data_IF_707459407579
#
_entry.id   IF_707459407579
#
_cell.length_a   1.000
_cell.length_b   1.000
_cell.length_c   1.000
_cell.angle_alpha   90.00
_cell.angle_beta   90.00
_cell.angle_gamma   90.00
#
_symmetry.space_group_name_H-M   'P 1'
#
loop_
_entity.id
_entity.type
_entity.pdbx_description
1 polymer ?
#
# COMPACT_ATOMS: atom_id res chain seq x y z
N UNK A 1 -10.37 -12.17 2.59
CA UNK A 1 -9.73 -10.62 3.08
C UNK A 1 -8.74 -10.35 3.26
N UNK A 2 -7.47 -11.83 4.04
CA UNK A 2 -6.06 -11.24 4.01
C UNK A 2 -5.53 -11.09 2.60
N UNK A 3 -5.87 -11.88 1.49
CA UNK A 3 -5.07 -11.32 -0.30
C UNK A 3 -6.09 -10.24 -0.41
N UNK A 4 -7.04 -10.03 -0.56
CA UNK A 4 -7.45 -8.67 -1.31
C UNK A 4 -7.39 -7.55 -0.25
N UNK A 5 -7.03 -8.25 0.74
CA UNK A 5 -6.49 -6.85 1.26
C UNK A 5 -4.67 -6.24 0.78
N UNK A 6 -4.10 -7.75 0.87
CA UNK A 6 -2.49 -7.53 0.35
C UNK A 6 -2.32 -7.06 -1.22
N UNK A 7 -3.54 -7.21 -2.45
CA UNK A 7 -4.06 -6.71 -3.60
C UNK A 7 -4.12 -5.23 -3.64
N UNK A 8 -5.00 -4.83 -2.48
CA UNK A 8 -5.36 -3.08 -2.31
C UNK A 8 -4.19 -2.57 -2.42
N UNK A 9 -3.03 -2.88 -0.93
CA UNK A 9 -2.27 -2.34 -0.37
C UNK A 9 -0.77 -2.23 -1.52
N UNK A 10 -0.87 -3.36 -2.00
CA UNK A 10 0.44 -3.37 -3.52
C UNK A 10 -0.67 -2.72 -4.24
N UNK A 11 -1.63 -2.49 -5.09
CA UNK A 11 -1.78 -1.24 -5.65
C UNK A 11 -2.12 -0.15 -5.21
N UNK A 12 -2.27 0.23 -4.38
CA UNK A 12 -1.61 1.38 -3.55
C UNK A 12 -0.71 2.17 -3.72
N UNK A 13 0.55 1.00 -3.50
CA UNK A 13 1.77 1.06 -3.82
C UNK A 13 2.18 1.48 -5.20
N UNK A 14 2.27 0.59 -6.09
CA UNK A 14 1.81 1.03 -7.56
C UNK A 14 1.13 1.86 -7.86
N UNK A 15 -0.03 2.74 -7.06
CA UNK A 15 -0.52 3.56 -8.01
C UNK A 15 -1.72 3.13 -9.04
N UNK A 16 -1.97 1.90 -9.39
CA UNK A 16 -2.82 1.60 -9.88
C UNK A 16 -4.65 1.58 -9.50
N UNK A 17 -4.90 2.91 -9.70
CA UNK A 17 -6.53 3.09 -9.35
C UNK A 17 -7.35 2.28 -9.39
N UNK A 18 -7.31 1.55 -10.85
CA UNK A 18 -8.28 0.63 -11.21
C UNK A 18 -8.21 -0.50 -10.12
N UNK A 19 -7.00 -1.53 -9.67
CA UNK A 19 -7.18 -2.29 -8.92
C UNK A 19 -7.35 -1.99 -7.65
N UNK A 20 -6.83 -0.51 -6.94
CA UNK A 20 -7.17 -0.21 -5.80
C UNK A 20 -8.90 0.08 -5.48
N UNK A 21 -9.33 0.35 -6.67
CA UNK A 21 -11.17 0.45 -6.40
C UNK A 21 -11.59 -1.13 -6.54
N UNK A 22 -10.66 -1.66 -7.46
CA UNK A 22 -11.95 -3.17 -7.41
C UNK A 22 -11.14 -3.48 -5.96
N UNK A 23 -10.38 -3.76 -5.43
CA UNK A 23 -9.94 -4.52 -4.36
C UNK A 23 -10.75 -4.08 -3.53
N UNK A 24 -11.07 -2.38 -3.14
CA UNK A 24 -11.56 -1.84 -2.14
C UNK A 24 -13.54 -2.33 -2.06
N UNK A 25 -13.85 -2.33 -3.21
CA UNK A 25 -14.97 -2.97 -3.19
C UNK A 25 -15.11 -4.07 -2.41
N UNK A 26 -14.46 -5.03 -2.93
CA UNK A 26 -14.13 -6.81 -2.77
C UNK A 26 -13.96 -6.77 -1.00
N UNK A 27 -13.24 -5.79 -0.33
CA UNK A 27 -13.05 -6.17 1.05
C UNK A 27 -13.39 -5.14 2.09
N UNK A 28 -13.61 -4.12 1.30
CA UNK A 28 -14.21 -2.99 2.13
C UNK A 28 -15.99 -2.23 1.71
N UNK A 29 -16.77 -2.90 0.75
CA UNK A 29 -17.96 -2.58 0.26
C UNK A 29 -18.02 -0.98 -0.63
N UNK A 30 -16.42 -0.71 -0.97
CA UNK A 30 -17.01 0.74 -1.36
C UNK A 30 -17.45 0.71 -3.00
N UNK A 31 -18.18 0.58 -2.92
CA UNK A 31 -19.08 1.00 -4.43
C UNK A 31 -19.04 2.24 -5.06
N UNK A 32 -19.57 3.04 -4.22
CA UNK A 32 -20.12 4.44 -4.37
C UNK A 32 -18.19 5.05 -4.89
N UNK A 33 -18.21 5.70 -6.36
CA UNK A 33 -16.96 6.48 -6.49
C UNK A 33 -16.84 7.82 -5.38
N UNK A 34 -18.03 8.48 -4.99
CA UNK A 34 -17.60 9.34 -3.90
C UNK A 34 -16.69 8.55 -2.64
N UNK A 35 -17.32 7.63 -1.83
CA UNK A 35 -16.81 7.19 -1.29
C UNK A 35 -15.12 6.23 -1.18
N UNK A 36 -15.07 6.35 -2.65
CA UNK A 36 -13.77 5.76 -3.01
C UNK A 36 -13.06 6.69 -2.70
N UNK A 37 -13.25 7.92 -3.27
CA UNK A 37 -12.31 9.36 -3.24
C UNK A 37 -11.82 9.48 -2.08
N UNK A 38 -13.27 9.41 -1.24
CA UNK A 38 -13.06 9.70 0.10
C UNK A 38 -12.32 8.72 0.85
N UNK A 39 -12.19 7.08 0.67
CA UNK A 39 -11.40 6.24 1.19
C UNK A 39 -9.29 6.39 0.78
N UNK A 40 -9.42 6.81 -0.43
CA UNK A 40 -8.50 6.90 -1.20
C UNK A 40 -7.60 8.08 -0.58
N UNK A 41 -8.08 9.28 -0.74
CA UNK A 41 -7.31 10.43 0.50
C UNK A 41 -7.33 9.90 1.78
N UNK A 42 -7.94 9.45 2.31
CA UNK A 42 -7.52 8.80 3.82
C UNK A 42 -6.30 8.01 4.08
N UNK A 43 -6.37 7.05 3.12
CA UNK A 43 -5.51 6.44 3.49
C UNK A 43 -3.94 7.03 2.83
N UNK A 44 -4.21 7.56 1.79
CA UNK A 44 -2.72 8.46 1.24
C UNK A 44 -2.40 9.54 1.98
N UNK A 45 -3.38 10.14 2.43
CA UNK A 45 -3.05 11.99 2.59
C UNK A 45 -3.47 12.71 1.43
N UNK A 46 -3.89 12.39 0.82
CA UNK A 46 -3.90 13.09 -0.12
C UNK A 46 -5.39 14.11 -0.50
N UNK A 47 -5.50 15.15 -1.37
CA UNK A 47 -6.78 15.71 -1.97
C UNK A 47 -8.04 14.38 -2.20
N UNK A 48 -9.19 14.43 -2.05
CA UNK A 48 -9.71 13.16 -2.64
C UNK A 48 -10.05 13.56 -4.47
N UNK A 49 -10.01 14.84 -4.96
CA UNK A 49 -10.34 15.30 -6.07
C UNK A 49 -9.13 14.80 -6.94
N UNK A 50 -7.59 15.01 -6.21
CA UNK A 50 -6.41 14.60 -6.77
C UNK A 50 -6.58 13.33 -6.59
N UNK A 51 -6.83 12.06 -5.45
CA UNK A 51 -6.71 10.62 -5.73
C UNK A 51 -6.93 9.93 -6.94
N UNK A 52 -7.81 10.73 -7.65
CA UNK A 52 -8.12 9.90 -9.04
C UNK A 52 -7.20 10.25 -10.32
N UNK A 53 -6.45 11.37 -10.28
CA UNK A 53 -6.16 11.60 -11.11
C UNK A 53 -4.00 12.14 -11.42
N UNK A 54 -3.73 11.34 -10.32
CA UNK A 54 -2.55 11.94 -9.99
C UNK A 54 -1.45 10.75 -10.32
N UNK A 55 -0.76 12.33 -11.54
CA UNK A 55 0.50 12.03 -11.53
C UNK A 55 1.62 12.07 -10.31
N UNK A 56 2.10 11.33 -10.05
CA UNK A 56 2.66 10.51 -8.94
C UNK A 56 4.16 11.43 -8.43
N UNK A 57 4.63 11.74 -10.10
CA UNK A 57 6.10 12.85 -9.91
C UNK A 57 6.03 14.19 -9.43
N UNK A 58 4.83 14.54 -9.54
CA UNK A 58 4.29 16.29 -9.03
C UNK A 58 4.71 16.75 -7.40
N UNK A 59 5.54 17.82 -7.62
CA UNK A 59 6.03 18.15 -5.48
C UNK A 59 4.32 18.74 -5.59
N UNK A 60 3.92 18.84 -4.11
CA UNK A 60 2.59 20.10 -3.52
C UNK A 60 2.95 21.23 -4.24
N UNK A 61 1.60 21.48 -4.79
CA UNK A 61 1.50 22.64 -4.35
C UNK A 61 0.91 23.67 -3.84
N UNK A 62 1.37 24.88 -3.41
CA UNK A 62 0.64 25.68 -2.37
C UNK A 62 -0.74 26.02 -2.25
N UNK A 63 -1.27 25.67 -3.60
CA UNK A 63 -2.51 26.10 -3.48
C UNK A 63 -4.00 24.69 -3.44
N UNK A 64 -3.03 23.37 -3.69
CA UNK A 64 -3.74 22.24 -2.93
C UNK A 64 -4.10 22.60 -1.29
N UNK A 65 -3.12 22.78 -0.96
CA UNK A 65 -3.52 23.08 0.55
C UNK A 65 -4.62 24.20 0.73
N UNK A 66 -4.81 24.99 -0.02
CA UNK A 66 -5.96 26.16 0.21
C UNK A 66 -7.19 25.96 -0.10
N UNK A 67 -7.57 25.22 -0.95
CA UNK A 67 -8.82 24.44 -1.40
C UNK A 67 -9.46 23.38 -0.63
N UNK A 68 -8.86 23.07 0.67
CA UNK A 68 -9.18 22.04 1.86
C UNK A 68 -10.29 22.45 2.21
N UNK A 69 -11.45 22.23 1.94
CA UNK A 69 -12.65 21.96 2.74
C UNK A 69 -12.65 22.03 4.10
N UNK A 70 -13.59 22.68 4.96
CA UNK A 70 -13.67 23.14 6.13
C UNK A 70 -13.39 21.60 7.23
N UNK A 71 -12.59 21.48 8.14
CA UNK A 71 -12.03 20.04 8.77
C UNK A 71 -13.69 19.61 9.05
N UNK A 72 -14.83 20.03 9.45
CA UNK A 72 -15.80 19.52 9.87
C UNK A 72 -16.67 18.89 8.64
N UNK A 73 -16.58 19.13 7.87
CA UNK A 73 -17.35 18.47 6.98
C UNK A 73 -16.48 17.35 6.05
N UNK A 74 -15.29 16.92 6.34
CA UNK A 74 -14.40 16.21 6.14
C UNK A 74 -14.67 15.09 7.05
N UNK A 75 -15.06 15.07 8.52
CA UNK A 75 -14.80 14.13 9.98
C UNK A 75 -16.28 13.20 9.45
N UNK A 76 -16.99 14.23 9.13
CA UNK A 76 -18.70 13.19 9.10
C UNK A 76 -18.40 12.49 7.40
N UNK A 77 -17.30 12.41 6.41
CA UNK A 77 -17.17 12.08 5.16
C UNK A 77 -16.42 10.90 5.39
N UNK A 78 -15.55 11.00 6.23
CA UNK A 78 -14.74 9.74 6.99
C UNK A 78 -15.57 8.86 7.67
N UNK A 79 -16.30 9.28 8.98
CA UNK A 79 -17.40 8.62 9.21
C UNK A 79 -18.52 7.51 8.54
N UNK A 80 -19.00 8.08 7.57
CA UNK A 80 -19.47 7.63 6.72
C UNK A 80 -19.06 5.98 6.09
N UNK A 81 -17.92 6.56 5.16
CA UNK A 81 -16.94 5.60 4.95
C UNK A 81 -16.51 4.12 5.51
N UNK A 82 -16.00 4.85 6.83
CA UNK A 82 -15.58 3.76 7.86
C UNK A 82 -16.88 3.11 8.45
N UNK A 83 -18.08 3.66 8.84
CA UNK A 83 -18.99 2.93 8.88
C UNK A 83 -19.63 1.82 8.02
N UNK A 84 -19.34 1.99 7.10
CA UNK A 84 -19.56 0.97 6.01
C UNK A 84 -18.49 -0.37 5.88
N UNK A 85 -17.30 -0.05 6.62
CA UNK A 85 -16.19 -0.90 6.53
C UNK A 85 -16.41 -2.30 7.94
N UNK A 86 -15.73 -3.66 7.08
CA UNK A 86 -15.99 -4.69 8.26
C UNK A 86 -14.92 -4.41 9.57
N UNK A 87 -15.66 -4.63 10.62
CA UNK A 87 -15.06 -4.22 11.68
C UNK A 87 -13.49 -4.86 11.97
N UNK A 88 -13.02 -5.92 11.40
CA UNK A 88 -12.09 -6.37 11.25
C UNK A 88 -10.82 -5.94 10.45
N UNK A 89 -11.49 -5.05 9.42
CA UNK A 89 -10.32 -4.02 8.25
C UNK A 89 -10.18 -2.37 9.49
N UNK A 90 -11.41 -2.40 9.71
CA UNK A 90 -11.24 -1.05 11.18
C UNK A 90 -10.00 -1.23 12.24
N UNK A 91 -10.17 -2.76 12.79
CA UNK A 91 -9.04 -3.04 13.89
C UNK A 91 -7.95 -3.08 13.22
N UNK A 92 -8.09 -3.66 11.74
CA UNK A 92 -6.33 -3.87 10.89
C UNK A 92 -5.72 -2.00 10.45
N UNK A 93 -6.60 -1.30 10.10
CA UNK A 93 -6.40 0.13 10.36
C UNK A 93 -5.79 0.94 11.18
N UNK A 94 -6.48 0.86 12.57
CA UNK A 94 -5.90 0.91 13.85
C UNK A 94 -4.87 0.24 14.45
N UNK A 95 -5.04 -0.81 14.31
CA UNK A 95 -3.31 -1.68 14.77
C UNK A 95 -2.42 -0.68 13.89
N UNK A 96 -2.46 -0.62 12.70
CA UNK A 96 -1.48 0.15 11.76
C UNK A 96 -0.73 1.52 11.84
N UNK A 97 -1.76 1.98 12.61
CA UNK A 97 -2.06 3.75 12.77
C UNK A 97 -1.18 3.54 14.56
N UNK A 98 -1.75 2.72 15.30
CA UNK A 98 -0.68 2.31 16.27
C UNK A 98 0.82 2.31 16.87
N UNK A 99 0.95 0.94 15.10
CA UNK A 99 2.35 0.66 15.06
C UNK A 99 3.21 1.86 14.42
N UNK A 100 2.37 2.77 13.54
CA UNK A 100 3.49 3.83 13.06
C UNK A 100 3.48 4.83 14.26
N UNK A 101 2.66 5.06 15.56
CA UNK A 101 2.53 6.07 16.40
C UNK A 101 4.02 5.31 17.37
N UNK A 102 3.76 4.21 17.44
CA UNK A 102 5.17 3.56 18.19
C UNK A 102 6.41 3.59 17.47
N UNK A 103 6.16 3.39 16.77
CA UNK A 103 7.65 3.51 15.86
C UNK A 103 8.31 4.85 15.70
N UNK A 104 7.13 6.16 15.82
CA UNK A 104 7.79 7.50 15.88
C UNK A 104 8.32 7.61 17.25
N UNK A 105 7.35 7.35 17.89
CA UNK A 105 7.33 7.44 19.19
C UNK A 105 9.24 6.82 19.67
N UNK A 106 9.37 5.52 19.36
CA UNK A 106 10.85 5.10 19.48
C UNK A 106 11.91 5.75 19.01
N UNK A 107 11.63 7.19 18.39
CA UNK A 107 12.28 7.62 17.29
C UNK A 107 13.51 6.66 16.71
N UNK A 108 12.51 5.56 16.01
CA UNK A 108 13.46 4.31 15.16
C UNK A 108 14.56 5.16 14.08
N UNK A 109 15.59 4.84 14.07
CA UNK A 109 16.94 5.54 13.38
C UNK A 109 16.89 5.33 11.59
N UNK A 110 15.93 4.40 11.45
CA UNK A 110 15.35 4.06 10.09
C UNK A 110 14.60 5.17 9.20
N UNK A 111 13.45 5.45 10.35
CA UNK A 111 12.43 6.06 10.17
C UNK A 111 11.21 5.33 9.34
N UNK A 112 10.09 6.44 8.97
CA UNK A 112 8.81 6.09 8.59
C UNK A 112 8.94 5.17 7.49
N UNK A 113 9.57 5.30 6.81
CA UNK A 113 9.78 4.43 5.19
C UNK A 113 9.95 3.01 5.63
N UNK A 114 10.73 3.10 6.38
CA UNK A 114 11.08 0.86 6.78
C UNK A 114 9.84 0.25 7.37
N UNK A 115 8.74 0.80 7.91
CA UNK A 115 7.41 0.23 8.36
C UNK A 115 6.33 0.16 7.34
N UNK A 116 6.92 1.10 6.23
CA UNK A 116 6.01 0.79 4.69
C UNK A 116 6.69 -0.77 4.47
N UNK A 117 7.80 -0.45 4.01
CA UNK A 117 8.61 -1.08 3.05
C UNK A 117 8.61 -2.68 3.62
N UNK A 118 8.38 -3.18 5.15
CA UNK A 118 7.90 -4.27 5.86
C UNK A 118 6.79 -4.88 5.63
N UNK A 119 5.97 -4.03 5.55
CA UNK A 119 4.66 -4.22 4.97
C UNK A 119 4.62 -4.70 3.53
N UNK A 120 4.99 -3.87 2.72
CA UNK A 120 4.63 -4.07 1.64
C UNK A 120 5.57 -5.68 1.33
N UNK A 121 6.45 -5.82 2.23
CA UNK A 121 7.21 -7.41 1.87
C UNK A 121 6.04 -8.15 2.19
N UNK A 122 5.44 -8.03 2.98
CA UNK A 122 4.66 -9.21 3.87
C UNK A 122 3.04 -9.48 2.85
N UNK A 123 2.99 -8.46 2.26
CA UNK A 123 1.63 -8.03 0.94
C UNK A 123 2.21 -8.78 0.04
N UNK A 124 3.25 -8.46 -0.62
CA UNK A 124 4.33 -9.48 -1.76
C UNK A 124 4.19 -11.02 -1.17
N UNK A 125 4.29 -10.96 0.04
CA UNK A 125 4.24 -12.58 -0.09
C UNK A 125 2.79 -13.14 0.02
N UNK A 126 2.17 -12.76 0.24
CA UNK A 126 0.61 -13.32 0.56
C UNK A 126 0.05 -13.26 -1.42
N UNK A 127 0.66 -12.45 -2.11
CA UNK A 127 -0.02 -12.83 -3.55
C UNK A 127 1.00 -13.59 -4.19
N UNK A 128 2.15 -13.92 -3.65
CA UNK A 128 3.31 -14.65 -4.20
C UNK A 128 2.67 -15.65 -4.09
N UNK A 129 3.04 -16.65 -2.34
CA UNK A 129 1.91 -17.48 -2.65
C UNK A 129 0.36 -17.49 -2.99
N UNK A 130 -0.64 -16.99 -2.99
CA UNK A 130 -1.66 -17.30 -3.85
C UNK A 130 -1.53 -17.54 -5.34
N UNK A 131 0.03 -16.64 -6.21
CA UNK A 131 0.07 -16.99 -7.34
C UNK A 131 0.83 -18.64 -7.48
N UNK A 132 1.32 -18.82 -6.73
CA UNK A 132 2.00 -20.17 -6.73
C UNK A 132 1.04 -21.39 -6.08
N UNK A 133 0.08 -21.40 -5.48
CA UNK A 133 -1.55 -21.94 -5.24
C UNK A 133 -2.39 -21.93 -6.41
N UNK A 134 -2.28 -21.38 -7.24
CA UNK A 134 -3.05 -20.81 -8.32
C UNK A 134 -2.23 -21.64 -9.45
N UNK A 135 -1.42 -21.24 -9.28
CA UNK A 135 0.23 -22.52 -10.27
C UNK A 135 -0.35 -23.62 -10.15
N UNK A 136 -0.12 -24.42 -8.90
CA UNK A 136 -0.15 -25.59 -8.85
C UNK A 136 -1.28 -26.12 -9.26
N UNK A 137 -2.39 -25.49 -8.49
CA UNK A 137 -3.76 -25.96 -8.87
C UNK A 137 -4.23 -26.06 -10.55
N UNK A 138 -3.38 -25.43 -11.44
CA UNK A 138 -3.67 -25.67 -12.92
C UNK A 138 -2.92 -26.24 -13.80
N UNK A 139 -1.21 -26.23 -13.43
CA UNK A 139 -0.03 -27.12 -13.96
C UNK A 139 0.64 -28.33 -13.25
N UNK A 140 0.84 -29.24 -14.02
CA UNK A 140 1.96 -30.80 -13.27
C UNK A 140 3.44 -29.82 -12.85
N UNK A 141 3.49 -30.16 -12.12
CA UNK A 141 5.07 -30.14 -11.99
C UNK A 141 6.33 -30.06 -13.43
N UNK A 142 5.75 -30.86 -13.99
CA UNK A 142 6.93 -30.68 -15.35
C UNK A 142 6.07 -29.99 -16.61
N UNK A 143 5.25 -29.32 -16.61
CA UNK A 143 4.83 -27.95 -17.15
C UNK A 143 5.76 -27.33 -17.35
N UNK A 144 6.36 -27.25 -18.62
CA UNK A 144 7.24 -25.97 -18.89
C UNK A 144 6.82 -24.91 -19.12
N UNK A 145 5.57 -24.67 -18.97
CA UNK A 145 4.82 -23.38 -19.16
C UNK A 145 4.61 -22.73 -17.58
N UNK A 146 4.03 -24.41 -16.79
CA UNK A 146 3.98 -23.93 -15.57
C UNK A 146 5.14 -23.27 -15.06
N UNK A 147 6.40 -24.20 -15.42
CA UNK A 147 7.58 -23.72 -14.56
C UNK A 147 8.07 -22.47 -15.04
N UNK A 148 7.78 -21.95 -16.13
CA UNK A 148 7.59 -20.31 -16.93
C UNK A 148 7.76 -19.55 -16.09
N UNK A 149 5.80 -19.81 -15.66
CA UNK A 149 4.73 -18.82 -15.35
C UNK A 149 5.56 -18.97 -13.57
N UNK A 150 5.89 -19.99 -12.84
CA UNK A 150 6.28 -19.81 -11.80
C UNK A 150 7.99 -19.20 -11.32
N UNK A 151 8.80 -19.16 -12.45
CA UNK A 151 9.69 -18.56 -12.51
C UNK A 151 9.45 -16.82 -12.61
N UNK A 152 8.28 -16.56 -13.64
CA UNK A 152 7.70 -15.00 -13.54
C UNK A 152 7.54 -14.36 -12.63
N UNK A 153 6.96 -15.15 -11.79
CA UNK A 153 5.88 -14.99 -10.23
C UNK A 153 6.93 -14.86 -9.06
N UNK A 154 8.10 -15.79 -9.31
CA UNK A 154 9.20 -15.46 -8.23
C UNK A 154 9.86 -14.39 -8.61
N UNK A 155 10.22 -13.90 -9.76
CA UNK A 155 10.79 -12.43 -9.97
C UNK A 155 9.93 -11.39 -10.12
N UNK A 156 9.24 -11.70 -10.04
CA UNK A 156 8.41 -10.02 -9.43
C UNK A 156 8.12 -10.08 -8.06
N UNK A 157 8.14 -11.14 -7.28
CA UNK A 157 8.22 -10.96 -5.94
C UNK A 157 9.66 -10.84 -5.40
N UNK A 158 10.56 -11.29 -5.92
CA UNK A 158 11.94 -10.86 -5.58
C UNK A 158 12.62 -9.53 -5.90
N UNK A 159 11.78 -9.07 -7.03
CA UNK A 159 12.07 -7.84 -7.48
C UNK A 159 11.46 -6.55 -6.47
N UNK A 160 10.28 -6.67 -5.95
CA UNK A 160 9.51 -5.97 -4.87
C UNK A 160 10.32 -6.37 -3.29
N UNK A 161 11.00 -7.44 -3.30
CA UNK A 161 11.66 -7.72 -1.71
C UNK A 161 13.13 -6.97 -2.27
N UNK A 162 13.54 -6.78 -3.29
CA UNK A 162 14.98 -6.55 -3.58
C UNK A 162 14.84 -4.54 -3.01
N UNK A 163 14.03 -3.93 -3.15
CA UNK A 163 13.30 -2.56 -3.24
C UNK A 163 13.60 -2.30 -1.96
N UNK A 164 13.79 -2.71 -0.46
CA UNK A 164 14.51 -2.83 0.65
C UNK A 164 15.28 -2.37 0.70
N UNK A 165 15.96 -3.38 0.10
CA UNK A 165 17.72 -3.92 0.53
C UNK A 165 18.59 -2.84 -0.59
N UNK A 166 17.88 -2.14 -1.30
CA UNK A 166 18.59 -0.95 -1.98
C UNK A 166 18.53 0.16 -1.35
N UNK A 167 17.09 0.14 -0.41
CA UNK A 167 17.01 1.52 0.16
C UNK A 167 18.10 1.64 1.47
N UNK A 168 18.20 0.47 2.05
CA UNK A 168 19.09 0.14 2.99
C UNK A 168 20.50 0.63 2.42
N UNK A 169 20.99 -0.56 1.25
CA UNK A 169 21.85 0.13 0.75
C UNK A 169 22.27 1.37 0.61
N UNK A 170 21.41 1.95 0.13
CA UNK A 170 21.51 3.35 -0.17
C UNK A 170 21.71 4.36 1.15
N UNK A 171 20.84 4.11 2.06
CA UNK A 171 20.90 4.32 3.89
C UNK A 171 22.59 4.38 4.28
N UNK A 172 22.77 2.95 4.02
CA UNK A 172 24.39 2.65 4.99
C UNK A 172 25.16 3.75 3.72
N UNK A 173 25.09 3.55 2.57
CA UNK A 173 26.33 4.35 1.75
C UNK A 173 26.17 5.25 2.06
N UNK A 174 25.21 6.54 2.32
CA UNK A 174 25.03 7.63 2.33
C UNK A 174 25.58 8.16 4.39
N UNK A 175 25.32 7.40 5.24
CA UNK A 175 25.69 7.24 6.34
C UNK A 175 27.14 7.35 6.55
N UNK A 176 27.83 6.45 5.62
CA UNK A 176 29.14 6.26 5.44
C UNK A 176 29.96 7.20 4.71
N UNK A 177 29.71 8.04 3.96
CA UNK A 177 29.93 9.34 3.51
C UNK A 177 29.96 10.71 4.65
N UNK A 178 28.53 10.04 5.12
CA UNK A 178 28.19 11.77 6.41
C UNK A 178 29.26 11.03 7.63
N UNK A 179 30.13 9.88 7.66
CA UNK A 179 31.42 9.83 9.08
C UNK A 179 32.56 9.98 8.66
N UNK A 180 33.20 11.16 7.30
CA UNK A 180 33.80 11.75 6.73
C UNK A 180 34.11 12.91 6.96
N UNK A 181 33.27 13.88 7.82
CA UNK A 181 33.70 14.94 8.00
C UNK A 181 33.66 15.76 9.60
#
# INVERSE_FOLDING_TARGET
>A
MKQEYSHFWLAVLDNDIPAMRYWAEEFAGITEDIKFQIFAAAITGRAPEIALNFDMSKSRSKDEISHIQPRRRRLRRVDGVLSTMPRLLLLILKTNDLTRYLDEGLRNPLGPVRTFSILEKYYAKIVYDEAMDGLRYQYSSWSVVGNLKRLSTWWAYQTRCSSLYIYDLLFWVKNAFKGTH
#
